data_IF_785191794969
#
_entry.id   IF_785191794969
#
_cell.length_a   1.000
_cell.length_b   1.000
_cell.length_c   1.000
_cell.angle_alpha   90.00
_cell.angle_beta   90.00
_cell.angle_gamma   90.00
#
_symmetry.space_group_name_H-M   'P 1'
#
loop_
_entity.id
_entity.type
_entity.pdbx_description
1 polymer ?
#
# COMPACT_ATOMS: atom_id res chain seq x y z
N UNK A 1 61.51 34.36 -23.14
CA UNK A 1 61.56 33.70 -21.64
C UNK A 1 59.79 33.45 -21.46
N UNK A 2 59.70 32.01 -21.97
CA UNK A 2 58.04 31.95 -21.35
C UNK A 2 58.00 31.39 -20.10
N UNK A 3 56.76 32.32 -19.52
CA UNK A 3 55.76 31.80 -18.51
C UNK A 3 54.68 31.81 -19.01
N UNK A 4 54.36 29.74 -19.20
CA UNK A 4 52.99 29.64 -19.24
C UNK A 4 52.39 30.13 -18.35
N UNK A 5 51.12 30.60 -19.57
CA UNK A 5 49.90 30.56 -18.69
C UNK A 5 48.85 29.27 -18.70
N UNK A 6 49.59 28.34 -17.85
CA UNK A 6 48.69 26.66 -17.73
C UNK A 6 47.59 27.68 -17.52
N UNK A 7 46.13 27.25 -17.73
CA UNK A 7 45.32 27.29 -17.82
C UNK A 7 45.20 26.87 -17.00
N UNK A 8 44.62 26.90 -15.29
CA UNK A 8 43.69 26.64 -14.26
C UNK A 8 42.64 26.35 -14.66
N UNK A 9 42.01 25.09 -15.47
CA UNK A 9 41.36 24.28 -15.37
C UNK A 9 41.11 23.77 -14.32
N UNK A 10 39.90 24.90 -13.21
CA UNK A 10 39.29 24.15 -12.36
C UNK A 10 38.40 23.14 -12.65
N UNK A 11 38.57 22.20 -12.74
CA UNK A 11 37.68 21.35 -13.28
C UNK A 11 36.57 21.16 -11.84
N UNK A 12 35.63 22.10 -12.01
CA UNK A 12 34.40 22.50 -11.26
C UNK A 12 33.82 20.92 -11.26
N UNK A 13 34.06 20.53 -10.37
CA UNK A 13 33.47 19.15 -9.83
C UNK A 13 31.89 19.57 -9.71
N UNK A 14 31.09 19.84 -11.12
CA UNK A 14 29.43 19.98 -11.10
C UNK A 14 29.40 18.71 -10.04
N UNK A 15 28.91 18.87 -8.51
CA UNK A 15 28.53 17.65 -7.42
C UNK A 15 26.98 17.63 -8.27
N UNK A 16 26.82 16.44 -8.67
CA UNK A 16 25.25 16.17 -9.00
C UNK A 16 24.17 16.49 -8.60
N UNK A 17 23.31 17.09 -9.13
CA UNK A 17 22.29 17.35 -8.55
C UNK A 17 21.34 16.90 -6.80
N UNK A 18 21.89 16.89 -5.96
CA UNK A 18 21.95 15.64 -4.57
C UNK A 18 20.06 15.96 -4.76
N UNK A 19 19.66 15.24 -5.09
CA UNK A 19 18.30 15.11 -5.42
C UNK A 19 17.98 14.18 -3.70
N UNK A 20 16.87 15.29 -3.44
CA UNK A 20 16.95 15.15 -1.87
C UNK A 20 15.46 14.18 -1.51
N UNK A 21 15.34 13.13 -2.78
CA UNK A 21 14.84 11.91 -2.54
C UNK A 21 15.87 10.99 -2.92
N UNK A 22 17.07 10.82 -2.91
CA UNK A 22 17.16 9.48 -2.99
C UNK A 22 17.62 8.72 -1.57
N UNK A 23 16.52 8.55 -0.63
CA UNK A 23 16.58 8.09 0.31
C UNK A 23 16.48 6.09 -0.10
N UNK A 24 17.91 5.89 1.04
CA UNK A 24 17.49 4.18 0.88
C UNK A 24 16.63 3.58 1.85
N UNK A 25 16.13 3.16 2.25
CA UNK A 25 15.06 2.11 3.04
C UNK A 25 15.49 0.75 3.10
N UNK A 26 15.50 0.52 4.14
CA UNK A 26 16.09 -0.63 4.66
C UNK A 26 14.88 -1.66 4.76
N UNK A 27 14.41 -3.02 4.14
CA UNK A 27 13.69 -3.80 4.21
C UNK A 27 13.43 -4.29 5.39
N UNK A 28 14.30 -4.73 6.10
CA UNK A 28 14.43 -6.21 7.30
C UNK A 28 14.22 -5.07 8.73
N UNK A 29 13.60 -4.35 8.83
CA UNK A 29 13.00 -3.35 9.83
C UNK A 29 11.22 -3.74 9.25
N UNK A 30 10.71 -4.45 9.95
CA UNK A 30 9.43 -4.48 9.63
C UNK A 30 8.20 -4.18 10.51
N UNK A 31 8.46 -2.81 10.83
CA UNK A 31 7.41 -2.05 12.38
C UNK A 31 6.57 -0.92 11.02
N UNK A 32 5.78 -2.07 10.54
CA UNK A 32 4.42 -0.89 9.65
C UNK A 32 3.94 0.24 9.75
N UNK A 33 4.00 1.14 9.24
CA UNK A 33 3.33 2.19 9.84
C UNK A 33 1.93 2.54 8.83
N UNK A 34 1.16 2.89 9.38
CA UNK A 34 -0.25 3.34 9.11
C UNK A 34 -0.25 4.68 8.32
N UNK A 35 -0.54 5.43 6.85
CA UNK A 35 -0.59 6.84 6.92
C UNK A 35 -2.01 7.39 5.99
N UNK A 36 -2.34 8.26 5.83
CA UNK A 36 -3.31 8.80 5.14
C UNK A 36 -2.89 10.30 4.57
N UNK A 37 -3.40 10.53 3.12
CA UNK A 37 -2.86 11.66 2.80
C UNK A 37 -3.78 12.59 2.64
N UNK A 38 -5.07 12.45 3.65
CA UNK A 38 -6.60 13.08 2.65
C UNK A 38 -7.34 12.26 2.29
N UNK A 39 -7.15 11.64 1.40
CA UNK A 39 -7.87 11.26 0.55
C UNK A 39 -8.17 9.27 0.37
N UNK A 40 -6.36 8.60 0.99
CA UNK A 40 -7.08 7.15 1.24
C UNK A 40 -5.61 7.08 2.34
N UNK A 41 -5.84 5.69 2.91
CA UNK A 41 -5.52 5.24 4.14
C UNK A 41 -4.43 4.20 3.02
N UNK A 42 -2.95 3.90 3.28
CA UNK A 42 -2.15 3.01 3.22
C UNK A 42 -1.27 2.25 4.41
N UNK A 43 -0.94 0.95 3.98
CA UNK A 43 0.21 0.54 4.94
C UNK A 43 1.70 0.81 4.49
N UNK A 44 2.49 1.33 4.86
CA UNK A 44 3.71 1.72 4.56
C UNK A 44 4.75 0.31 5.48
N UNK A 45 5.87 0.21 4.65
CA UNK A 45 6.84 -1.45 5.17
C UNK A 45 7.40 -1.35 6.87
N UNK A 46 8.15 0.34 6.66
CA UNK A 46 7.83 0.75 7.79
C UNK A 46 8.20 2.68 7.42
N UNK A 47 8.94 3.39 8.58
CA UNK A 47 8.78 4.78 8.63
C UNK A 47 9.49 5.40 7.67
N UNK A 48 10.23 4.79 7.06
CA UNK A 48 11.53 5.30 6.23
C UNK A 48 10.92 5.20 4.83
N UNK A 49 10.07 4.25 4.26
CA UNK A 49 8.85 4.45 2.85
C UNK A 49 7.93 5.09 2.98
N UNK A 50 7.47 6.05 4.92
CA UNK A 50 6.23 6.71 5.05
C UNK A 50 7.27 8.14 4.43
N UNK A 51 8.27 8.53 5.16
CA UNK A 51 8.85 9.76 4.32
C UNK A 51 9.23 9.99 3.11
N UNK A 52 10.01 8.48 2.48
CA UNK A 52 9.84 8.48 0.74
C UNK A 52 8.56 8.89 0.25
N UNK A 53 7.69 8.25 0.69
CA UNK A 53 6.64 8.49 0.03
C UNK A 53 5.75 10.45 0.40
N UNK A 54 6.84 10.83 1.06
CA UNK A 54 6.41 12.42 0.89
C UNK A 54 6.93 13.47 0.12
N UNK A 55 8.77 12.30 -0.41
CA UNK A 55 9.68 13.31 -0.83
C UNK A 55 9.22 13.47 -2.07
N UNK A 56 9.12 14.55 -2.57
CA UNK A 56 9.57 15.32 -4.06
C UNK A 56 7.70 15.20 -4.60
N UNK A 57 6.69 15.06 -3.78
CA UNK A 57 5.83 14.93 -4.07
C UNK A 57 4.48 16.00 -3.58
N UNK A 58 3.56 15.81 -3.68
CA UNK A 58 2.50 17.27 -3.13
C UNK A 58 1.34 16.29 -2.16
N UNK A 59 1.95 14.69 -2.04
CA UNK A 59 1.52 13.83 -1.37
C UNK A 59 1.72 13.94 0.16
N UNK A 60 0.72 14.11 1.38
CA UNK A 60 1.08 14.66 2.63
C UNK A 60 0.63 12.98 3.06
N UNK A 61 1.08 12.36 3.48
CA UNK A 61 1.09 11.48 3.91
C UNK A 61 1.33 11.37 5.42
N UNK A 62 0.32 11.56 6.50
CA UNK A 62 0.23 11.85 7.83
C UNK A 62 0.33 10.42 8.69
N UNK A 63 1.11 10.17 9.51
CA UNK A 63 1.03 9.14 10.17
C UNK A 63 0.02 8.88 10.65
N UNK A 64 -1.03 7.65 11.03
CA UNK A 64 -2.05 7.26 11.76
C UNK A 64 -2.02 5.99 12.77
N UNK A 65 -2.73 5.90 13.44
CA UNK A 65 -2.86 4.74 13.91
C UNK A 65 -3.18 3.42 13.32
N UNK A 66 -2.64 1.95 13.40
CA UNK A 66 -2.64 0.85 12.70
C UNK A 66 -3.64 0.74 12.23
N UNK A 67 -4.39 0.31 13.51
CA UNK A 67 -6.05 0.20 13.09
C UNK A 67 -6.80 0.69 12.32
N UNK A 68 -6.40 1.82 11.81
CA UNK A 68 -7.27 2.73 10.66
C UNK A 68 -7.05 2.25 9.68
N UNK A 69 -5.70 1.93 8.71
CA UNK A 69 -5.57 1.00 7.64
C UNK A 69 -6.21 0.06 8.01
N UNK A 70 -6.27 -0.82 8.98
CA UNK A 70 -6.15 -2.48 9.18
C UNK A 70 -7.64 -2.47 8.47
N UNK A 71 -8.58 -1.10 9.08
CA UNK A 71 -10.36 -1.17 8.48
C UNK A 71 -10.80 -0.53 7.75
N UNK A 72 -9.37 -0.02 6.88
CA UNK A 72 -9.81 1.12 5.60
C UNK A 72 -8.62 0.70 4.43
N UNK A 73 -7.80 -0.31 4.93
CA UNK A 73 -6.59 -0.17 3.49
C UNK A 73 -6.96 -1.37 2.36
N UNK A 74 -7.43 -0.76 1.52
CA UNK A 74 -7.78 -1.42 0.12
C UNK A 74 -6.41 -2.03 -0.39
N UNK A 75 -5.62 -1.55 0.16
CA UNK A 75 -3.99 -2.49 0.35
C UNK A 75 -3.53 -3.58 0.88
N UNK A 76 -4.24 -4.65 1.58
CA UNK A 76 -4.48 -5.74 2.14
C UNK A 76 -4.20 -6.96 1.08
N UNK A 77 -3.53 -6.28 -0.25
CA UNK A 77 -3.34 -7.52 -1.39
C UNK A 77 -2.40 -7.90 -0.61
N UNK A 78 -2.31 -9.33 0.00
CA UNK A 78 -1.03 -10.18 -0.17
C UNK A 78 -1.16 -10.55 -1.44
N UNK A 79 0.07 -10.72 -1.79
CA UNK A 79 -0.13 -11.05 -3.31
C UNK A 79 -0.23 -12.88 -3.54
N UNK A 80 -0.43 -13.38 -2.58
CA UNK A 80 -1.28 -14.14 -3.04
C UNK A 80 -2.43 -14.37 -2.07
N UNK A 81 -4.15 -15.11 -2.60
CA UNK A 81 -5.18 -14.83 -1.98
C UNK A 81 -4.86 -16.24 -1.75
N UNK A 82 -5.39 -16.38 -0.28
CA UNK A 82 -5.57 -17.31 0.49
C UNK A 82 -6.99 -18.38 -0.62
N UNK A 83 -6.50 -19.68 -0.55
CA UNK A 83 -7.09 -20.76 -1.56
C UNK A 83 -7.47 -21.69 -0.42
N UNK A 84 -7.55 -22.07 0.58
CA UNK A 84 -8.21 -23.00 1.82
C UNK A 84 -8.87 -22.19 2.45
N UNK A 85 -10.05 -22.37 2.48
CA UNK A 85 -10.73 -22.37 3.90
C UNK A 85 -11.30 -23.62 4.55
N UNK A 86 -11.73 -23.39 5.84
CA UNK A 86 -12.22 -24.78 6.94
C UNK A 86 -13.59 -25.20 6.14
N UNK A 87 -13.62 -26.29 5.93
CA UNK A 87 -14.91 -27.18 5.38
C UNK A 87 -15.95 -26.74 6.91
N UNK A 88 -16.45 -25.90 7.39
CA UNK A 88 -17.24 -25.48 7.81
C UNK A 88 -18.60 -24.87 7.50
N UNK A 89 -19.56 -25.18 6.54
CA UNK A 89 -20.48 -24.29 6.40
C UNK A 89 -21.28 -23.53 7.50
N UNK A 90 -21.45 -22.44 7.16
CA UNK A 90 -22.01 -21.44 7.67
C UNK A 90 -22.33 -19.83 6.99
N UNK A 91 -23.40 -20.20 6.06
CA UNK A 91 -23.21 -19.76 4.79
C UNK A 91 -23.82 -18.38 5.24
N UNK A 92 -23.07 -17.56 4.15
CA UNK A 92 -22.88 -16.01 4.29
C UNK A 92 -24.02 -15.56 2.59
N UNK A 93 -25.04 -14.82 2.57
CA UNK A 93 -25.64 -14.11 1.91
C UNK A 93 -24.76 -12.95 1.15
N UNK A 94 -24.19 -12.32 0.29
CA UNK A 94 -23.73 -11.63 -0.15
C UNK A 94 -23.49 -10.70 -1.69
N UNK A 95 -24.07 -9.76 -2.07
CA UNK A 95 -23.85 -8.96 -3.64
C UNK A 95 -23.07 -8.39 -3.70
N UNK A 96 -22.48 -7.87 -5.39
CA UNK A 96 -21.61 -7.23 -5.55
C UNK A 96 -22.30 -5.95 -6.37
N UNK A 97 -23.32 -5.88 -5.60
CA UNK A 97 -24.33 -4.33 -6.54
C UNK A 97 -25.18 -4.79 -7.84
N UNK A 98 -24.83 -5.68 -8.47
CA UNK A 98 -25.47 -6.46 -9.50
C UNK A 98 -26.16 -7.80 -9.28
N UNK A 99 -25.57 -8.77 -9.16
CA UNK A 99 -25.62 -10.17 -8.42
C UNK A 99 -25.75 -10.35 -6.86
N UNK A 100 -26.32 -11.23 -5.93
CA UNK A 100 -26.43 -12.03 -5.21
C UNK A 100 -26.38 -13.76 -4.96
N UNK A 101 -25.20 -13.59 -3.92
CA UNK A 101 -24.60 -14.94 -4.01
C UNK A 101 -24.18 -15.83 -2.16
N UNK A 102 -24.15 -16.71 -2.49
CA UNK A 102 -24.72 -17.68 -1.04
C UNK A 102 -23.17 -18.19 -1.43
N UNK A 103 -22.27 -17.60 -0.18
CA UNK A 103 -21.09 -18.19 -0.29
C UNK A 103 -20.80 -19.27 1.42
N UNK A 104 -20.50 -20.46 1.06
CA UNK A 104 -20.32 -21.57 2.42
C UNK A 104 -19.74 -21.27 3.79
N UNK A 105 -19.37 -19.98 3.34
CA UNK A 105 -18.94 -19.45 4.88
C UNK A 105 -17.96 -17.88 4.81
N UNK A 106 -17.66 -17.56 5.37
CA UNK A 106 -17.15 -16.35 5.37
C UNK A 106 -15.84 -15.96 5.03
N UNK A 107 -14.86 -17.40 5.25
CA UNK A 107 -13.78 -17.47 4.42
C UNK A 107 -13.62 -17.38 3.00
N UNK A 108 -15.12 -18.55 2.49
CA UNK A 108 -14.95 -18.69 0.83
C UNK A 108 -15.55 -17.14 0.37
N UNK A 109 -16.19 -16.32 1.21
CA UNK A 109 -16.44 -14.71 0.49
C UNK A 109 -15.15 -14.08 0.34
N UNK A 110 -14.58 -14.24 1.56
CA UNK A 110 -13.02 -13.14 1.57
C UNK A 110 -11.96 -13.52 0.69
N UNK A 111 -11.87 -14.92 0.05
CA UNK A 111 -11.00 -15.66 -1.18
C UNK A 111 -11.77 -15.45 -1.98
N UNK A 112 -12.97 -14.97 -2.76
CA UNK A 112 -13.28 -14.35 -3.46
C UNK A 112 -13.36 -13.09 -3.60
N UNK A 113 -13.35 -11.96 -2.68
CA UNK A 113 -13.19 -10.67 -2.80
C UNK A 113 -11.48 -10.35 -2.72
N UNK A 114 -10.63 -11.43 -2.42
CA UNK A 114 -9.10 -11.12 -2.46
C UNK A 114 -8.79 -10.65 -3.74
N UNK A 115 -9.27 -10.70 -5.06
CA UNK A 115 -9.20 -10.37 -6.31
C UNK A 115 -10.02 -8.97 -6.55
N UNK A 116 -11.18 -9.41 -6.46
CA UNK A 116 -12.68 -8.83 -6.59
C UNK A 116 -12.77 -7.65 -6.00
N UNK A 117 -12.61 -7.68 -4.67
CA UNK A 117 -13.22 -6.84 -3.64
C UNK A 117 -14.35 -6.46 -3.95
N UNK A 118 -15.52 -7.02 -4.43
CA UNK A 118 -16.79 -6.89 -5.25
C UNK A 118 -18.11 -7.20 -4.07
N UNK A 119 -17.64 -8.11 -3.14
CA UNK A 119 -18.90 -8.65 -2.54
C UNK A 119 -19.12 -8.29 -1.41
N UNK A 120 -20.21 -7.86 -0.89
CA UNK A 120 -20.54 -7.28 0.38
C UNK A 120 -21.89 -8.32 1.38
N UNK A 121 -21.42 -8.35 2.46
CA UNK A 121 -22.69 -9.44 3.18
C UNK A 121 -23.34 -8.85 3.02
N UNK A 122 -24.75 -9.08 2.81
CA UNK A 122 -26.32 -8.57 2.64
C UNK A 122 -27.02 -9.75 3.33
N UNK A 123 -28.66 -8.70 3.81
CA UNK A 123 -29.70 -9.58 4.70
C UNK A 123 -29.67 -10.97 3.63
N UNK A 124 -30.35 -12.15 4.23
CA UNK A 124 -30.62 -13.17 3.77
C UNK A 124 -31.77 -12.91 2.71
N UNK A 125 -32.44 -12.45 3.04
CA UNK A 125 -33.80 -12.24 1.91
C UNK A 125 -33.33 -11.54 0.61
N UNK A 126 -31.84 -11.03 0.38
CA UNK A 126 -31.38 -10.19 -0.76
C UNK A 126 -30.66 -12.03 -1.60
N UNK A 127 -30.71 -12.84 -0.99
CA UNK A 127 -30.54 -14.19 -2.13
C UNK A 127 -31.11 -15.04 -2.40
N UNK A 128 -32.53 -14.82 -2.10
CA UNK A 128 -33.74 -15.43 -2.29
C UNK A 128 -34.57 -15.66 -3.74
#
# INVERSE_FOLDING_TARGET
>A
MLLSWTLVFIAIASCGSLDPCAIRCNTTVDEPVCGYNGVEYQLFQNNCFLLLANCGARNSWEKRPLNECSSRSRTKRSSTCPTMCPMVYNPVCATDGNTSKIFGNQCEMNVANCKSNRWRATRSNACV
#
